data_IF_244004579065
#
_entry.id   IF_244004579065
#
_cell.length_a   1.000
_cell.length_b   1.000
_cell.length_c   1.000
_cell.angle_alpha   90.00
_cell.angle_beta   90.00
_cell.angle_gamma   90.00
#
_symmetry.space_group_name_H-M   'P 1'
#
loop_
_entity.id
_entity.type
_entity.pdbx_description
1 polymer ?
#
# COMPACT_ATOMS: atom_id res chain seq x y z
N UNK A 1 -25.86 58.23 -22.02
CA UNK A 1 -26.87 58.64 -22.73
C UNK A 1 -27.43 57.66 -23.43
N UNK A 2 -28.72 56.85 -22.97
CA UNK A 2 -29.26 56.03 -23.44
C UNK A 2 -28.93 54.25 -23.60
N UNK A 3 -29.78 53.68 -22.36
CA UNK A 3 -30.97 53.50 -22.78
C UNK A 3 -31.35 52.87 -24.10
N UNK A 4 -31.48 51.63 -24.05
CA UNK A 4 -33.25 50.22 -23.64
C UNK A 4 -32.92 48.93 -24.32
N UNK A 5 -33.08 48.20 -23.38
CA UNK A 5 -34.76 47.40 -23.04
C UNK A 5 -34.65 45.60 -23.99
N UNK A 6 -34.76 45.25 -23.65
CA UNK A 6 -35.69 44.16 -23.62
C UNK A 6 -35.93 43.24 -24.76
N UNK A 7 -36.33 42.11 -24.35
CA UNK A 7 -38.19 41.30 -24.43
C UNK A 7 -37.89 39.80 -24.73
N UNK A 8 -38.57 39.25 -23.67
CA UNK A 8 -38.88 38.06 -23.52
C UNK A 8 -39.59 37.24 -24.62
N UNK A 9 -39.76 36.04 -24.66
CA UNK A 9 -40.73 35.38 -25.65
C UNK A 9 -41.17 33.92 -24.66
N UNK A 10 -41.76 33.90 -23.86
CA UNK A 10 -42.92 33.01 -23.15
C UNK A 10 -43.36 32.19 -24.52
N UNK A 11 -43.72 31.28 -24.99
CA UNK A 11 -44.87 30.47 -25.51
C UNK A 11 -45.21 29.38 -24.73
N UNK A 12 -46.39 29.21 -24.17
CA UNK A 12 -46.87 28.30 -23.10
C UNK A 12 -48.13 27.54 -24.40
N UNK A 13 -47.93 26.14 -24.22
CA UNK A 13 -49.33 25.41 -24.95
C UNK A 13 -49.91 24.33 -23.58
N UNK A 14 -50.62 24.66 -23.45
CA UNK A 14 -51.70 23.64 -22.42
C UNK A 14 -52.31 23.26 -23.45
N UNK A 15 -52.69 21.54 -23.31
CA UNK A 15 -54.18 20.96 -23.63
C UNK A 15 -53.65 19.66 -23.11
N UNK A 16 -54.94 18.78 -22.91
CA UNK A 16 -55.36 18.68 -21.88
C UNK A 16 -55.80 17.36 -21.18
N UNK A 17 -56.77 17.29 -20.09
CA UNK A 17 -57.15 15.97 -18.95
C UNK A 17 -57.59 14.64 -20.11
N UNK A 18 -57.02 13.82 -19.52
CA UNK A 18 -58.20 12.59 -19.02
C UNK A 18 -57.57 11.72 -18.43
N UNK A 19 -58.03 11.20 -17.86
CA UNK A 19 -57.86 9.40 -17.55
C UNK A 19 -57.50 8.88 -15.89
N UNK A 20 -57.43 8.85 -14.77
CA UNK A 20 -57.17 7.65 -13.85
C UNK A 20 -56.53 6.52 -13.60
N UNK A 21 -55.33 6.65 -12.86
CA UNK A 21 -54.94 5.23 -12.56
C UNK A 21 -53.54 5.73 -11.59
N UNK A 22 -54.24 5.77 -10.30
CA UNK A 22 -53.41 5.59 -9.09
C UNK A 22 -51.91 4.68 -9.71
N UNK A 23 -50.83 4.90 -9.84
CA UNK A 23 -49.63 3.74 -10.28
C UNK A 23 -48.60 4.57 -9.28
N UNK A 24 -48.84 4.33 -8.07
CA UNK A 24 -47.44 4.14 -7.36
C UNK A 24 -45.91 4.23 -7.39
N UNK A 25 -45.87 5.42 -8.30
CA UNK A 25 -44.25 5.45 -8.64
C UNK A 25 -43.70 5.71 -6.83
N UNK A 26 -43.40 4.22 -5.88
CA UNK A 26 -42.01 4.20 -5.43
C UNK A 26 -40.71 4.69 -6.71
N UNK A 27 -39.97 5.52 -6.14
CA UNK A 27 -38.83 6.21 -6.73
C UNK A 27 -38.14 4.91 -6.26
N UNK A 28 -37.71 3.71 -7.04
CA UNK A 28 -36.77 2.98 -7.11
C UNK A 28 -35.68 3.97 -7.35
N UNK A 29 -34.70 4.34 -6.54
CA UNK A 29 -33.30 5.34 -6.32
C UNK A 29 -32.59 3.17 -6.70
N UNK A 30 -31.46 3.40 -7.59
CA UNK A 30 -31.00 2.46 -8.35
C UNK A 30 -30.26 2.31 -6.74
N UNK A 31 -30.39 1.19 -6.30
CA UNK A 31 -30.25 -0.01 -4.87
C UNK A 31 -29.24 -0.84 -6.05
N UNK A 32 -28.51 -0.51 -6.69
CA UNK A 32 -27.28 -1.23 -7.63
C UNK A 32 -26.72 -2.45 -6.46
N UNK A 33 -27.29 -3.45 -6.25
CA UNK A 33 -26.71 -4.42 -5.42
C UNK A 33 -25.30 -4.23 -5.36
N UNK A 34 -24.30 -3.90 -4.42
CA UNK A 34 -22.28 -3.67 -3.90
C UNK A 34 -22.23 -5.22 -4.58
N UNK A 35 -21.86 -5.96 -5.02
CA UNK A 35 -21.41 -6.92 -5.13
C UNK A 35 -20.30 -6.87 -4.17
N UNK A 36 -20.36 -8.53 -3.47
CA UNK A 36 -18.63 -8.52 -3.06
C UNK A 36 -17.86 -9.80 -4.03
N UNK A 37 -16.41 -9.91 -3.52
CA UNK A 37 -15.35 -10.07 -4.82
C UNK A 37 -15.79 -11.50 -4.95
N UNK A 38 -16.46 -12.06 -4.21
CA UNK A 38 -16.76 -13.49 -4.00
C UNK A 38 -18.23 -14.05 -5.23
N UNK A 39 -18.76 -12.80 -5.90
CA UNK A 39 -19.97 -12.82 -6.42
C UNK A 39 -19.95 -12.24 -7.48
N UNK A 40 -18.62 -11.60 -8.13
CA UNK A 40 -17.98 -10.80 -9.29
C UNK A 40 -17.34 -11.61 -10.19
N UNK A 41 -17.29 -11.58 -11.63
CA UNK A 41 -16.39 -12.85 -12.43
C UNK A 41 -15.19 -12.33 -12.33
N UNK A 42 -14.05 -13.23 -11.93
CA UNK A 42 -12.95 -12.42 -11.73
C UNK A 42 -12.42 -12.23 -13.09
N UNK A 43 -11.35 -11.41 -13.15
CA UNK A 43 -10.41 -10.94 -14.77
C UNK A 43 -9.70 -12.38 -15.26
N UNK A 44 -9.72 -12.81 -16.50
CA UNK A 44 -8.84 -13.95 -16.86
C UNK A 44 -7.59 -13.09 -17.99
N UNK A 45 -6.44 -13.49 -17.01
CA UNK A 45 -5.11 -13.20 -17.62
C UNK A 45 -5.26 -13.48 -19.05
N UNK A 46 -4.81 -12.72 -20.13
CA UNK A 46 -4.25 -12.78 -21.38
C UNK A 46 -3.75 -13.83 -21.62
N UNK A 47 -3.41 -14.63 -22.74
CA UNK A 47 -2.71 -15.30 -23.38
C UNK A 47 -1.58 -14.49 -23.82
N UNK A 48 -0.11 -14.87 -23.39
CA UNK A 48 1.09 -13.54 -23.77
C UNK A 48 1.76 -14.65 -25.04
N UNK A 49 2.29 -13.82 -26.09
CA UNK A 49 2.53 -14.17 -27.17
C UNK A 49 4.28 -14.02 -26.70
N UNK A 50 5.47 -15.46 -26.86
CA UNK A 50 6.49 -15.36 -26.52
C UNK A 50 7.35 -14.11 -27.29
N UNK A 51 8.81 -13.34 -26.87
CA UNK A 51 8.89 -12.66 -27.66
C UNK A 51 10.75 -13.41 -27.32
N UNK A 52 11.39 -13.19 -28.77
CA UNK A 52 12.70 -13.43 -28.24
C UNK A 52 13.59 -12.12 -27.93
N UNK A 53 14.31 -12.65 -26.88
CA UNK A 53 14.86 -12.24 -25.62
C UNK A 53 15.62 -10.68 -26.35
N UNK A 54 16.41 -10.81 -27.83
CA UNK A 54 16.98 -9.72 -28.10
C UNK A 54 16.39 -8.40 -28.56
N UNK A 55 14.83 -8.98 -28.71
CA UNK A 55 13.95 -7.86 -29.43
C UNK A 55 12.73 -7.24 -27.60
N UNK A 56 13.04 -8.00 -27.00
CA UNK A 56 12.48 -7.28 -25.66
C UNK A 56 12.93 -5.97 -24.91
N UNK A 57 11.37 -5.25 -25.09
CA UNK A 57 12.05 -4.10 -24.03
C UNK A 57 11.36 -4.13 -22.97
N UNK A 58 11.29 -3.47 -21.71
CA UNK A 58 11.19 -3.42 -20.57
C UNK A 58 10.92 -1.74 -20.50
N UNK A 59 9.49 -1.32 -19.88
CA UNK A 59 9.05 -0.23 -19.60
C UNK A 59 9.08 -0.52 -18.01
N UNK A 60 9.72 1.13 -17.30
CA UNK A 60 9.20 0.87 -15.73
C UNK A 60 9.08 2.79 -15.36
N UNK A 61 7.75 2.80 -14.68
CA UNK A 61 7.15 4.32 -14.58
C UNK A 61 7.56 4.41 -13.13
N UNK A 62 8.03 5.56 -12.42
CA UNK A 62 7.94 5.63 -11.04
C UNK A 62 7.55 6.97 -10.96
N UNK A 63 6.69 7.09 -9.33
CA UNK A 63 6.50 8.60 -9.15
C UNK A 63 7.30 9.21 -8.91
N UNK A 64 8.73 9.59 -8.01
CA UNK A 64 9.43 9.92 -7.83
C UNK A 64 11.02 9.43 -8.61
N UNK A 65 12.20 9.92 -7.80
CA UNK A 65 13.31 9.23 -8.07
C UNK A 65 14.04 8.61 -6.85
N UNK A 66 15.13 8.30 -6.22
CA UNK A 66 16.03 7.38 -5.73
C UNK A 66 16.10 8.30 -4.71
N UNK A 67 15.53 9.33 -4.57
CA UNK A 67 15.45 10.11 -2.94
C UNK A 67 14.02 9.45 -2.17
N UNK A 68 13.36 9.23 -3.29
CA UNK A 68 12.27 8.49 -2.42
C UNK A 68 12.85 7.20 -2.15
N UNK A 69 12.13 6.49 -0.65
CA UNK A 69 12.79 5.31 -0.30
C UNK A 69 11.78 4.28 -0.90
N UNK A 70 10.50 4.29 -1.28
CA UNK A 70 9.66 3.54 -1.99
C UNK A 70 9.81 3.40 -3.35
N UNK A 71 9.98 4.21 -4.05
CA UNK A 71 10.43 4.41 -5.56
C UNK A 71 12.13 3.79 -5.70
N UNK A 72 12.95 4.31 -4.69
CA UNK A 72 14.10 2.99 -4.86
C UNK A 72 14.43 1.97 -4.51
N UNK A 73 13.26 1.10 -3.53
CA UNK A 73 13.11 -0.17 -3.45
C UNK A 73 12.92 -0.52 -5.02
N UNK A 74 12.05 -0.18 -5.51
CA UNK A 74 11.42 -0.72 -6.78
C UNK A 74 12.63 -0.58 -8.07
N UNK A 75 13.38 0.53 -8.35
CA UNK A 75 13.96 0.80 -8.64
C UNK A 75 15.47 0.08 -8.86
N UNK A 76 15.90 -0.45 -7.93
CA UNK A 76 16.85 -1.52 -7.26
C UNK A 76 16.73 -2.93 -7.75
N UNK A 77 14.75 -3.27 -7.68
CA UNK A 77 14.35 -4.55 -7.84
C UNK A 77 14.31 -4.56 -9.06
N UNK A 78 14.20 -3.87 -10.30
CA UNK A 78 13.90 -3.48 -11.56
C UNK A 78 15.66 -3.91 -12.02
N UNK A 79 16.56 -3.10 -11.92
CA UNK A 79 17.89 -3.45 -12.39
C UNK A 79 18.09 -4.31 -11.76
N UNK A 80 17.84 -5.28 -10.80
CA UNK A 80 18.44 -6.96 -10.20
C UNK A 80 17.81 -7.66 -11.16
N UNK A 81 16.38 -7.68 -11.39
CA UNK A 81 15.50 -8.29 -12.46
C UNK A 81 15.87 -8.18 -13.70
N UNK A 82 16.15 -7.31 -14.02
CA UNK A 82 17.15 -6.96 -15.68
C UNK A 82 18.32 -7.47 -15.98
N UNK A 83 18.87 -7.42 -14.77
CA UNK A 83 20.15 -7.67 -14.84
C UNK A 83 20.78 -9.42 -14.70
N UNK A 84 19.72 -9.73 -14.04
CA UNK A 84 19.72 -11.52 -13.46
C UNK A 84 19.35 -12.45 -14.80
N UNK A 85 18.39 -11.44 -15.87
CA UNK A 85 17.77 -11.87 -17.14
C UNK A 85 19.04 -11.30 -18.03
N UNK A 86 20.49 -10.72 -17.60
CA UNK A 86 20.77 -10.55 -18.78
C UNK A 86 20.22 -9.82 -19.88
N UNK A 87 19.30 -9.06 -19.28
CA UNK A 87 18.50 -6.77 -20.28
C UNK A 87 20.08 -6.32 -20.31
N UNK A 88 20.06 -5.85 -21.96
CA UNK A 88 21.46 -4.27 -21.87
C UNK A 88 20.13 -3.40 -21.68
N UNK A 89 21.01 -2.49 -21.39
CA UNK A 89 20.82 -1.07 -21.09
C UNK A 89 19.53 -0.26 -22.08
N UNK A 90 19.69 -0.49 -23.55
CA UNK A 90 18.85 -0.35 -24.43
C UNK A 90 17.68 -1.09 -24.28
N UNK A 91 17.09 -1.95 -23.80
CA UNK A 91 16.10 -2.92 -23.40
C UNK A 91 15.33 -2.20 -22.23
N UNK A 92 15.98 -1.57 -21.24
CA UNK A 92 15.05 -1.25 -20.46
C UNK A 92 15.29 0.70 -19.73
N UNK A 93 14.34 0.46 -20.16
CA UNK A 93 13.14 2.13 -20.18
C UNK A 93 12.79 2.49 -18.81
N UNK A 94 13.54 3.64 -17.94
CA UNK A 94 12.85 3.77 -16.49
C UNK A 94 12.44 5.60 -17.15
N UNK A 95 11.56 5.49 -16.44
CA UNK A 95 10.70 6.80 -16.26
C UNK A 95 10.76 7.30 -14.75
N UNK A 96 11.03 8.25 -13.90
CA UNK A 96 11.27 8.99 -13.30
C UNK A 96 10.16 10.20 -12.69
N UNK A 97 9.68 10.68 -11.92
CA UNK A 97 8.70 11.87 -11.67
C UNK A 97 8.26 12.00 -12.24
N UNK A 98 7.63 10.59 -12.84
CA UNK A 98 5.73 10.55 -13.15
C UNK A 98 4.77 10.82 -12.40
N UNK A 99 3.93 12.24 -12.44
CA UNK A 99 2.49 12.29 -11.92
C UNK A 99 1.75 11.15 -11.54
N UNK A 100 0.51 11.22 -10.47
CA UNK A 100 -0.28 10.30 -10.81
C UNK A 100 -1.18 10.95 -11.78
N UNK A 101 -1.45 10.98 -12.29
CA UNK A 101 -2.70 11.55 -13.63
C UNK A 101 -2.03 11.38 -14.93
N UNK A 102 -3.08 11.90 -16.04
CA UNK A 102 -2.68 12.25 -17.02
C UNK A 102 -1.13 11.78 -18.01
N UNK A 103 -0.47 11.88 -17.09
CA UNK A 103 1.32 12.25 -17.23
C UNK A 103 1.88 10.24 -17.23
N UNK A 104 0.78 9.77 -16.41
CA UNK A 104 1.38 8.38 -16.24
C UNK A 104 0.66 7.23 -17.54
N UNK A 105 -0.66 7.76 -18.23
CA UNK A 105 -1.12 7.03 -19.39
C UNK A 105 0.02 7.54 -20.92
N UNK A 106 -0.07 8.87 -20.70
CA UNK A 106 1.19 9.54 -21.60
C UNK A 106 2.68 8.47 -21.67
N UNK A 107 3.27 8.59 -20.25
CA UNK A 107 4.14 7.54 -19.96
C UNK A 107 4.15 6.43 -20.41
N UNK A 108 3.26 5.58 -20.11
CA UNK A 108 3.13 4.75 -20.81
C UNK A 108 2.66 4.28 -22.04
N UNK A 109 2.04 5.15 -22.76
CA UNK A 109 1.82 4.97 -24.22
C UNK A 109 3.32 5.60 -25.28
N UNK A 110 4.06 6.08 -24.47
CA UNK A 110 5.52 6.53 -24.95
C UNK A 110 6.34 5.45 -24.92
N UNK A 111 6.30 4.30 -23.95
CA UNK A 111 7.03 3.24 -23.10
C UNK A 111 6.54 2.35 -24.39
N UNK A 112 4.77 2.61 -25.27
CA UNK A 112 4.68 1.48 -25.65
C UNK A 112 5.37 1.88 -27.51
N UNK A 113 5.00 2.84 -27.41
CA UNK A 113 5.74 3.35 -28.98
C UNK A 113 6.89 3.10 -29.20
N UNK A 114 8.15 3.31 -27.66
CA UNK A 114 9.27 2.73 -27.70
C UNK A 114 9.89 1.42 -28.32
N UNK A 115 8.29 0.59 -27.79
CA UNK A 115 8.34 -0.92 -28.41
C UNK A 115 8.33 -1.91 -27.23
N UNK A 116 8.38 -1.52 -25.72
CA UNK A 116 7.93 -1.97 -24.59
C UNK A 116 7.10 -3.39 -24.73
N UNK A 117 7.36 -4.62 -24.47
CA UNK A 117 6.20 -5.33 -24.31
C UNK A 117 5.47 -6.05 -22.86
N UNK A 118 6.23 -5.21 -21.60
CA UNK A 118 5.76 -5.34 -20.86
C UNK A 118 5.75 -3.67 -20.22
N UNK A 119 4.99 -3.47 -18.81
CA UNK A 119 4.97 -1.68 -17.96
C UNK A 119 5.10 -1.89 -16.86
N UNK A 120 5.61 -1.69 -15.86
CA UNK A 120 5.55 -1.54 -14.70
C UNK A 120 5.49 -0.02 -14.44
N UNK A 121 4.24 0.08 -13.61
CA UNK A 121 4.25 1.32 -12.89
C UNK A 121 4.20 0.87 -11.03
N UNK A 122 4.35 1.29 -10.36
CA UNK A 122 4.51 1.59 -9.09
C UNK A 122 3.82 2.48 -7.42
N UNK A 123 2.87 3.73 -8.13
CA UNK A 123 2.39 4.51 -7.42
C UNK A 123 0.97 4.11 -7.32
N UNK A 124 -0.09 3.96 -6.12
CA UNK A 124 -1.01 3.77 -6.12
C UNK A 124 -2.23 4.70 -7.59
N UNK A 125 -1.60 5.92 -7.22
CA UNK A 125 -2.64 6.51 -8.16
C UNK A 125 -2.52 6.40 -10.27
N UNK A 126 -1.06 6.00 -10.65
CA UNK A 126 -1.21 5.34 -11.64
C UNK A 126 -2.55 4.25 -11.85
N UNK A 127 -2.91 3.86 -10.92
CA UNK A 127 -3.89 2.38 -11.72
C UNK A 127 -4.63 2.85 -12.86
N UNK A 128 -5.31 3.90 -12.64
CA UNK A 128 -6.46 4.19 -13.36
C UNK A 128 -6.21 4.69 -15.17
N UNK A 129 -4.75 4.80 -14.75
CA UNK A 129 -3.70 5.28 -16.09
C UNK A 129 -3.34 4.33 -16.66
N UNK A 130 -3.11 3.11 -16.28
CA UNK A 130 -2.45 1.90 -16.14
C UNK A 130 -3.68 0.91 -16.59
N UNK A 131 -4.33 1.30 -16.41
CA UNK A 131 -5.57 0.25 -17.19
C UNK A 131 -5.97 0.84 -18.24
N UNK A 132 -6.52 2.40 -18.37
CA UNK A 132 -6.71 3.13 -20.05
C UNK A 132 -5.77 2.56 -20.85
N UNK A 133 -4.28 2.53 -20.09
CA UNK A 133 -3.43 2.21 -21.10
C UNK A 133 -3.43 0.74 -21.62
N UNK A 134 -3.42 -0.24 -21.03
CA UNK A 134 -4.31 -1.52 -21.64
C UNK A 134 -5.15 -1.87 -21.98
N UNK A 135 -6.35 -1.56 -21.84
CA UNK A 135 -7.21 -1.15 -22.65
C UNK A 135 -7.34 -0.96 -24.17
N UNK A 136 -6.55 0.31 -24.16
CA UNK A 136 -5.80 0.38 -25.86
C UNK A 136 -4.81 -0.15 -26.22
N UNK A 137 -4.05 -0.91 -25.69
CA UNK A 137 -2.82 -1.31 -26.21
C UNK A 137 -2.87 -2.88 -25.68
N UNK A 138 -3.53 -3.65 -26.48
CA UNK A 138 -4.10 -5.08 -26.19
C UNK A 138 -3.09 -5.82 -26.05
N UNK A 139 -2.34 -6.02 -26.86
CA UNK A 139 -0.98 -6.61 -27.09
C UNK A 139 0.34 -6.37 -26.16
N UNK A 140 0.15 -5.66 -25.49
CA UNK A 140 1.31 -5.20 -24.21
C UNK A 140 0.62 -5.39 -22.71
N UNK A 141 1.31 -5.75 -21.78
CA UNK A 141 1.49 -6.47 -20.60
C UNK A 141 1.77 -4.93 -20.07
N UNK A 142 0.68 -4.65 -18.29
CA UNK A 142 0.32 -3.57 -17.84
C UNK A 142 0.30 -4.28 -16.12
N UNK A 143 1.43 -4.37 -15.29
CA UNK A 143 1.91 -4.23 -14.21
C UNK A 143 2.03 -3.07 -13.61
N UNK A 144 1.22 -3.12 -12.21
CA UNK A 144 1.37 -2.18 -11.85
C UNK A 144 1.15 -2.74 -10.17
N UNK A 145 2.03 -2.21 -8.90
CA UNK A 145 1.89 -1.94 -7.67
C UNK A 145 1.03 -1.83 -7.26
N UNK A 146 0.30 -2.08 -5.91
CA UNK A 146 -0.61 -1.65 -4.83
C UNK A 146 -2.05 -1.52 -5.61
N UNK A 147 -2.09 -1.79 -7.01
CA UNK A 147 -3.20 -1.79 -7.64
C UNK A 147 -4.37 -2.49 -6.74
N UNK A 148 -5.75 -2.32 -6.87
CA UNK A 148 -6.95 -3.27 -5.98
C UNK A 148 -8.05 -3.60 -7.80
N UNK A 149 -7.57 -3.63 -8.80
CA UNK A 149 -8.93 -3.76 -9.68
C UNK A 149 -8.06 -4.88 -10.35
N UNK A 150 -6.78 -5.41 -10.76
CA UNK A 150 -6.10 -6.43 -11.41
C UNK A 150 -8.09 -7.99 -11.59
N UNK A 151 -8.37 -7.94 -10.31
CA UNK A 151 -8.80 -9.43 -10.30
C UNK A 151 -10.38 -9.06 -10.85
N UNK A 152 -11.14 -7.83 -10.55
CA UNK A 152 -11.98 -7.31 -11.42
C UNK A 152 -12.51 -6.31 -12.29
N UNK A 153 -11.66 -6.20 -12.79
CA UNK A 153 -11.47 -4.74 -14.05
C UNK A 153 -11.99 -5.45 -15.24
N UNK A 154 -11.68 -6.69 -15.42
CA UNK A 154 -12.00 -7.37 -16.70
C UNK A 154 -10.93 -7.29 -18.32
N UNK A 155 -10.19 -6.56 -17.51
CA UNK A 155 -8.90 -6.73 -18.16
C UNK A 155 -7.89 -7.36 -18.50
N UNK A 156 -7.67 -8.31 -18.98
CA UNK A 156 -6.55 -9.55 -19.28
C UNK A 156 -5.11 -9.34 -19.35
N UNK A 157 -4.79 -7.77 -20.13
CA UNK A 157 -3.60 -7.36 -19.77
C UNK A 157 -2.95 -6.60 -18.86
N UNK A 158 -3.79 -6.04 -17.77
CA UNK A 158 -3.85 -5.38 -16.41
C UNK A 158 -3.45 -6.83 -15.36
N UNK A 159 -2.54 -6.32 -15.24
CA UNK A 159 -1.76 -6.91 -13.46
C UNK A 159 -1.65 -5.96 -12.78
N UNK A 160 -2.10 -6.47 -10.84
CA UNK A 160 -1.83 -5.96 -9.95
C UNK A 160 -0.73 -6.75 -9.08
N UNK A 161 0.06 -6.23 -8.45
CA UNK A 161 0.71 -7.28 -7.65
C UNK A 161 0.76 -6.02 -5.89
N UNK A 162 1.38 -7.21 -4.77
CA UNK A 162 1.73 -6.45 -3.56
C UNK A 162 2.04 -7.89 -2.66
N UNK A 163 2.26 -7.77 -1.34
CA UNK A 163 2.90 -8.70 -0.59
C UNK A 163 2.02 -8.79 0.44
N UNK A 164 2.14 -9.36 1.55
CA UNK A 164 1.54 -9.61 2.75
C UNK A 164 2.44 -8.58 3.63
N UNK A 165 2.89 -7.25 3.21
CA UNK A 165 3.63 -6.67 4.22
C UNK A 165 3.65 -6.42 5.34
N UNK A 166 2.05 -6.77 6.28
CA UNK A 166 1.33 -6.38 7.48
C UNK A 166 2.00 -7.38 8.25
N UNK A 167 2.60 -8.65 7.61
CA UNK A 167 3.50 -9.38 8.28
C UNK A 167 4.99 -9.39 8.95
N UNK A 168 5.59 -8.39 8.07
CA UNK A 168 6.98 -7.46 7.53
C UNK A 168 6.62 -6.52 8.68
N UNK A 169 5.93 -5.99 8.74
CA UNK A 169 5.46 -4.39 9.71
C UNK A 169 5.31 -5.10 11.21
N UNK A 170 4.83 -6.35 11.25
CA UNK A 170 4.15 -7.01 12.45
C UNK A 170 6.07 -7.14 13.00
N UNK A 171 7.14 -8.08 12.50
CA UNK A 171 8.39 -7.99 12.91
C UNK A 171 8.80 -7.20 13.10
N UNK A 172 8.75 -6.24 12.76
CA UNK A 172 9.65 -4.53 12.99
C UNK A 172 8.94 -3.99 14.25
N UNK A 173 7.13 -4.08 13.97
CA UNK A 173 6.59 -3.91 15.37
C UNK A 173 7.40 -4.53 16.88
N UNK A 174 7.85 -5.98 16.11
CA UNK A 174 8.19 -6.57 17.59
C UNK A 174 9.97 -6.30 18.09
N UNK A 175 10.56 -5.44 17.06
CA UNK A 175 11.64 -4.94 17.42
C UNK A 175 10.98 -3.99 17.86
N UNK A 176 10.37 -2.97 17.77
CA UNK A 176 10.38 -1.69 18.27
C UNK A 176 9.53 -1.84 19.43
N UNK A 177 8.83 -3.15 20.20
CA UNK A 177 8.66 -3.13 21.40
C UNK A 177 9.77 -3.51 22.06
N UNK A 178 10.65 -4.52 21.24
CA UNK A 178 11.96 -4.40 22.87
C UNK A 178 12.66 -3.48 22.87
N UNK A 179 12.75 -2.81 21.89
CA UNK A 179 13.53 -1.50 22.18
C UNK A 179 12.77 -0.31 22.78
N UNK A 180 11.20 -0.46 23.75
CA UNK A 180 10.19 0.16 24.42
C UNK A 180 10.89 -0.57 25.73
N UNK A 181 10.55 -1.97 25.81
CA UNK A 181 10.87 -2.58 27.03
C UNK A 181 12.27 -2.40 27.38
N UNK A 182 13.33 -2.30 26.70
CA UNK A 182 14.96 -1.87 26.88
C UNK A 182 14.89 -0.68 27.75
N UNK A 183 14.21 0.41 26.88
CA UNK A 183 14.19 1.95 27.92
C UNK A 183 13.28 2.26 28.84
N UNK A 184 11.90 1.16 29.32
CA UNK A 184 11.46 1.01 30.32
C UNK A 184 12.26 0.31 31.55
N UNK A 185 13.04 -0.62 31.03
CA UNK A 185 13.75 -1.23 32.03
C UNK A 185 15.47 -0.30 32.88
N UNK A 186 15.76 0.57 31.56
CA UNK A 186 16.52 1.49 32.04
C UNK A 186 16.47 2.98 32.58
N UNK A 187 14.69 3.02 33.00
CA UNK A 187 14.17 3.81 33.49
C UNK A 187 14.40 5.13 32.80
N UNK A 188 14.06 5.20 31.31
CA UNK A 188 13.80 6.54 30.78
C UNK A 188 12.58 7.10 30.73
N UNK A 189 11.46 6.26 31.34
CA UNK A 189 9.97 6.36 30.80
C UNK A 189 9.64 5.08 31.77
N UNK A 190 8.01 5.22 32.59
CA UNK A 190 7.03 4.42 33.00
C UNK A 190 6.39 3.35 31.67
N UNK A 191 6.39 2.16 32.19
CA UNK A 191 5.41 1.28 31.47
C UNK A 191 3.77 1.74 30.70
N UNK A 192 3.49 3.19 31.01
CA UNK A 192 2.46 4.00 30.94
C UNK A 192 2.56 4.91 30.12
N UNK A 193 3.97 5.23 29.67
CA UNK A 193 4.37 6.40 29.12
C UNK A 193 4.89 5.80 27.74
N UNK A 194 4.69 4.33 28.18
CA UNK A 194 5.24 3.81 26.82
C UNK A 194 4.25 3.79 25.09
N UNK A 195 4.53 5.03 24.37
CA UNK A 195 3.92 5.59 23.42
C UNK A 195 4.53 5.69 21.95
N UNK A 196 4.27 5.19 20.83
CA UNK A 196 4.84 5.56 19.53
C UNK A 196 4.59 6.14 18.91
N UNK A 197 5.09 6.32 17.97
CA UNK A 197 4.15 8.11 16.78
C UNK A 197 4.46 6.97 15.56
N UNK A 198 3.12 7.52 14.59
CA UNK A 198 3.89 6.90 13.28
C UNK A 198 3.61 7.91 12.28
N UNK A 199 4.31 8.02 11.20
CA UNK A 199 4.45 9.25 9.97
C UNK A 199 3.50 8.17 9.17
N UNK A 200 2.05 8.57 9.06
CA UNK A 200 1.55 7.70 7.84
C UNK A 200 1.43 9.07 6.34
N UNK A 201 1.07 8.60 5.24
CA UNK A 201 1.16 9.32 4.35
C UNK A 201 -0.22 9.78 4.12
N UNK A 202 -1.11 8.84 3.93
CA UNK A 202 -2.92 9.09 3.48
C UNK A 202 -3.47 7.93 4.54
N UNK A 203 -4.47 8.21 5.28
CA UNK A 203 -5.36 7.62 6.00
C UNK A 203 -6.69 6.33 4.94
N UNK A 204 -5.25 5.39 3.97
CA UNK A 204 -5.74 4.77 2.88
C UNK A 204 -5.42 2.96 3.54
N UNK A 205 -6.50 2.28 3.12
CA UNK A 205 -6.17 0.76 3.83
C UNK A 205 -4.38 0.41 4.01
N UNK A 206 -3.60 0.20 3.28
CA UNK A 206 -2.23 0.07 2.73
C UNK A 206 -1.54 0.88 4.20
N UNK A 207 -1.33 2.03 4.44
CA UNK A 207 -1.04 3.03 5.62
C UNK A 207 -1.95 2.52 6.98
N UNK A 208 -3.09 2.18 7.45
CA UNK A 208 -3.88 2.03 7.69
C UNK A 208 -3.20 0.19 8.52
N UNK A 209 -3.21 -1.24 7.56
CA UNK A 209 -2.90 -1.92 7.75
C UNK A 209 -1.61 -2.14 8.44
N UNK A 210 -0.81 -1.36 7.71
CA UNK A 210 1.14 -1.17 8.11
C UNK A 210 0.90 -0.71 9.41
N UNK A 211 0.40 0.60 10.04
CA UNK A 211 0.76 0.61 11.23
C UNK A 211 -0.18 -0.11 12.31
N UNK A 212 -1.05 -0.21 11.98
CA UNK A 212 -1.99 -1.32 12.73
C UNK A 212 -1.40 -2.40 13.20
N UNK A 213 -0.80 -3.22 11.99
CA UNK A 213 0.54 -4.41 12.33
C UNK A 213 1.60 -4.64 13.12
N UNK A 214 2.21 -3.05 12.63
CA UNK A 214 3.33 -2.53 13.60
C UNK A 214 2.96 -2.71 15.09
N UNK A 215 1.62 -1.83 15.36
CA UNK A 215 1.19 -1.77 16.74
C UNK A 215 0.94 -2.78 17.24
N UNK A 216 0.07 -3.74 16.95
CA UNK A 216 0.24 -5.39 16.91
C UNK A 216 1.45 -6.09 17.51
N UNK A 217 2.52 -5.85 16.75
CA UNK A 217 3.81 -6.55 16.97
C UNK A 217 4.70 -6.19 17.98
N UNK A 218 4.21 -4.37 18.59
CA UNK A 218 4.56 -3.85 19.29
C UNK A 218 4.34 -3.98 20.84
N UNK A 219 3.08 -4.18 20.44
CA UNK A 219 2.24 -4.93 21.89
C UNK A 219 2.18 -6.22 21.95
N UNK A 220 2.70 -7.06 21.18
CA UNK A 220 2.80 -8.77 21.66
C UNK A 220 3.78 -8.62 22.36
N UNK A 221 4.82 -7.86 22.83
CA UNK A 221 6.22 -7.84 23.47
C UNK A 221 6.12 -6.44 24.54
N UNK A 222 5.43 -5.74 24.43
CA UNK A 222 4.88 -4.35 25.08
C UNK A 222 3.66 -4.30 24.77
N UNK A 223 3.10 -4.80 26.07
CA UNK A 223 1.69 -5.03 26.25
C UNK A 223 1.08 -3.42 26.43
N UNK A 224 1.79 -2.63 27.32
CA UNK A 224 1.01 -1.26 27.59
C UNK A 224 1.50 -0.21 26.61
N UNK A 225 1.83 -0.30 25.38
CA UNK A 225 2.04 0.46 24.49
C UNK A 225 1.05 1.30 23.47
N UNK A 226 1.14 2.30 23.35
CA UNK A 226 0.14 3.21 22.69
C UNK A 226 0.60 3.65 21.24
N UNK A 227 0.12 3.77 20.86
CA UNK A 227 0.27 4.68 19.23
C UNK A 227 -0.05 5.94 19.17
N UNK A 228 0.30 7.24 18.72
CA UNK A 228 -0.42 8.27 17.83
C UNK A 228 -0.09 8.18 16.51
N UNK A 229 -1.12 8.62 15.25
CA UNK A 229 -0.62 8.69 14.03
C UNK A 229 -0.74 10.24 13.41
N UNK A 230 0.57 10.55 12.53
CA UNK A 230 -0.05 11.95 12.05
C UNK A 230 0.48 11.44 10.57
N UNK A 231 -0.31 12.44 9.66
CA UNK A 231 -0.77 12.35 8.30
C UNK A 231 -0.54 13.35 7.50
N UNK A 232 0.62 13.27 6.52
CA UNK A 232 1.39 14.21 5.90
C UNK A 232 0.79 14.84 4.65
N UNK A 233 -0.41 13.81 4.54
CA UNK A 233 -0.99 14.04 2.84
C UNK A 233 -0.09 14.72 1.52
N UNK A 234 0.78 12.96 1.72
CA UNK A 234 1.49 13.32 0.64
C UNK A 234 2.55 12.25 0.89
N UNK A 235 2.80 11.54 -0.27
CA UNK A 235 3.86 10.18 -0.24
C UNK A 235 4.88 10.61 0.20
N UNK A 236 5.70 11.57 -0.93
CA UNK A 236 6.93 12.05 -0.53
C UNK A 236 6.79 13.66 -0.20
N UNK A 237 7.23 14.23 1.26
CA UNK A 237 7.79 15.70 1.41
C UNK A 237 8.75 15.57 2.58
N UNK A 238 9.48 15.71 2.44
CA UNK A 238 10.56 15.38 3.17
C UNK A 238 10.06 16.81 4.68
N UNK A 239 10.18 17.64 4.56
CA UNK A 239 9.91 18.47 5.44
C UNK A 239 8.50 18.63 6.03
N UNK A 240 7.47 17.72 5.72
CA UNK A 240 5.89 17.55 6.28
C UNK A 240 6.30 16.35 6.99
N UNK A 241 7.06 15.18 6.86
CA UNK A 241 7.56 14.25 7.42
C UNK A 241 8.34 14.22 8.89
N UNK A 242 9.49 15.34 8.52
CA UNK A 242 10.31 15.77 9.56
C UNK A 242 9.02 16.87 10.47
N UNK A 243 8.63 17.46 10.23
CA UNK A 243 7.28 18.48 10.98
C UNK A 243 6.50 17.45 11.81
N UNK A 244 5.97 16.75 11.25
CA UNK A 244 5.09 15.34 11.59
C UNK A 244 6.05 14.61 12.81
N UNK A 245 6.95 13.66 12.23
CA UNK A 245 8.01 13.36 13.79
C UNK A 245 7.98 14.09 14.62
N UNK A 246 8.67 15.39 14.35
CA UNK A 246 9.01 16.27 15.35
C UNK A 246 7.61 16.60 16.50
N UNK A 247 6.31 16.46 15.70
CA UNK A 247 5.12 16.71 16.69
C UNK A 247 5.10 15.79 17.26
N UNK A 248 5.32 14.79 16.73
CA UNK A 248 5.18 13.08 17.68
C UNK A 248 6.21 13.15 18.67
N UNK A 249 7.30 12.81 18.20
CA UNK A 249 7.95 13.08 19.99
C UNK A 249 8.37 14.38 20.75
N UNK A 250 7.68 15.61 20.41
CA UNK A 250 6.96 16.75 21.59
C UNK A 250 6.04 16.32 22.19
N UNK A 251 4.62 15.32 21.39
CA UNK A 251 3.88 14.82 22.43
C UNK A 251 4.30 13.82 22.94
N UNK A 252 5.67 12.93 23.28
CA UNK A 252 5.77 12.26 24.11
C UNK A 252 5.81 10.56 23.28
N UNK A 253 5.75 10.45 22.23
CA UNK A 253 6.11 9.51 21.84
C UNK A 253 7.58 9.07 21.99
N UNK A 254 8.06 7.73 22.39
CA UNK A 254 9.01 7.21 22.46
C UNK A 254 10.09 6.93 21.58
N UNK A 255 9.39 6.19 20.68
CA UNK A 255 10.13 5.68 19.49
C UNK A 255 8.89 6.16 17.62
N UNK A 256 9.51 6.11 16.98
CA UNK A 256 8.62 6.71 15.02
C UNK A 256 9.09 5.62 14.62
N UNK A 257 7.90 5.50 14.11
CA UNK A 257 7.76 4.94 12.66
C UNK A 257 7.00 5.73 11.68
N UNK A 258 7.09 4.91 10.28
CA UNK A 258 6.67 5.46 9.10
C UNK A 258 6.43 4.69 8.04
N UNK A 259 4.91 5.35 7.38
CA UNK A 259 4.42 5.03 6.07
C UNK A 259 4.38 6.03 5.07
N UNK A 260 5.38 6.70 5.04
CA UNK A 260 5.78 7.92 4.14
C UNK A 260 7.26 7.77 4.07
N UNK A 261 7.94 8.20 2.38
CA UNK A 261 8.65 7.91 1.58
C UNK A 261 10.01 8.81 1.44
N UNK A 262 10.22 9.91 2.69
CA UNK A 262 11.02 10.37 2.67
C UNK A 262 12.53 9.51 3.61
N UNK A 263 13.19 10.46 3.93
CA UNK A 263 14.33 10.51 4.97
C UNK A 263 14.19 11.51 5.71
N UNK A 264 12.93 12.77 6.25
CA UNK A 264 12.08 12.98 6.95
C UNK A 264 12.29 12.69 8.38
N UNK A 265 11.42 11.71 8.13
CA UNK A 265 11.22 11.06 9.55
C UNK A 265 12.67 10.22 10.84
N UNK A 266 13.48 9.61 10.02
CA UNK A 266 14.19 9.25 10.15
C UNK A 266 15.32 10.59 10.55
N UNK A 267 15.40 11.15 9.93
CA UNK A 267 16.37 12.56 10.30
C UNK A 267 16.00 13.09 11.47
N UNK A 268 14.53 13.33 11.82
CA UNK A 268 14.27 14.07 13.26
C UNK A 268 14.38 12.62 14.18
N UNK A 269 14.38 11.44 14.12
CA UNK A 269 14.48 10.60 15.59
C UNK A 269 16.04 10.95 15.53
N UNK A 270 17.00 10.55 14.31
CA UNK A 270 18.53 10.65 14.57
C UNK A 270 19.06 12.22 15.48
N UNK A 271 17.91 13.46 15.13
CA UNK A 271 18.52 14.68 15.49
C UNK A 271 17.97 15.01 17.41
N UNK A 272 17.07 13.77 17.53
CA UNK A 272 16.10 13.78 18.79
C UNK A 272 17.10 12.85 19.70
N UNK A 273 17.71 11.77 19.02
CA UNK A 273 17.61 10.71 19.93
C UNK A 273 16.92 9.73 20.33
N UNK A 274 15.90 9.70 18.91
CA UNK A 274 14.29 9.31 19.39
C UNK A 274 14.73 7.90 18.28
N UNK A 275 14.54 6.61 18.78
CA UNK A 275 14.39 5.31 17.90
C UNK A 275 13.73 5.27 17.01
N UNK A 276 13.81 4.75 15.61
CA UNK A 276 13.25 4.58 14.54
C UNK A 276 12.87 3.48 14.04
N UNK A 277 11.58 3.23 13.42
CA UNK A 277 11.50 2.28 12.71
C UNK A 277 11.42 2.41 11.28
N UNK A 278 11.74 2.30 10.16
CA UNK A 278 12.02 2.58 8.94
C UNK A 278 11.11 1.43 7.81
N UNK A 279 10.99 1.96 6.77
CA UNK A 279 10.46 1.43 5.66
C UNK A 279 11.07 1.51 4.57
N UNK A 280 10.81 0.57 3.57
CA UNK A 280 11.35 0.17 2.07
C UNK A 280 12.94 0.36 2.48
N UNK A 281 13.85 0.53 2.91
CA UNK A 281 15.35 0.80 3.01
C UNK A 281 15.71 0.88 4.26
N UNK A 282 16.96 0.46 3.83
CA UNK A 282 17.71 0.51 5.69
C UNK A 282 18.55 2.19 5.41
N UNK A 283 17.67 2.30 6.51
CA UNK A 283 17.96 4.20 7.10
C UNK A 283 19.23 4.25 8.31
N UNK A 284 19.97 3.25 8.18
CA UNK A 284 21.17 3.11 9.03
C UNK A 284 22.45 4.71 8.90
N UNK A 285 22.17 4.95 7.62
CA UNK A 285 23.33 6.11 6.87
C UNK A 285 22.69 7.12 7.07
N UNK A 286 21.53 7.36 7.60
CA UNK A 286 20.53 7.93 7.99
C UNK A 286 20.55 8.95 9.31
N UNK A 287 20.02 7.65 10.54
CA UNK A 287 19.95 7.27 11.88
C UNK A 287 20.78 6.94 12.17
N UNK A 288 22.22 6.60 11.89
CA UNK A 288 23.11 5.26 12.94
C UNK A 288 22.95 4.83 14.53
N UNK A 289 23.07 6.39 14.99
CA UNK A 289 22.19 5.96 16.49
C UNK A 289 20.71 5.70 17.02
N UNK A 290 19.78 5.61 15.72
CA UNK A 290 18.43 5.85 16.15
C UNK A 290 17.62 4.67 15.25
N UNK A 291 18.36 4.29 14.18
CA UNK A 291 18.09 3.52 12.97
C UNK A 291 17.92 1.99 13.60
N UNK A 292 16.87 1.78 14.05
CA UNK A 292 17.10 0.07 14.42
C UNK A 292 16.88 -0.98 12.95
N UNK A 293 15.96 -0.82 12.07
CA UNK A 293 15.28 -1.90 11.29
C UNK A 293 14.49 -1.36 10.71
N UNK A 294 13.85 -1.34 9.10
CA UNK A 294 13.02 -1.41 8.37
C UNK A 294 12.11 -2.65 7.37
N UNK A 295 10.85 -2.94 7.49
CA UNK A 295 10.22 -3.62 6.70
C UNK A 295 10.42 -3.29 5.35
N UNK A 296 10.67 -4.50 4.43
CA UNK A 296 10.37 -4.13 3.00
C UNK A 296 9.72 -5.04 2.05
N UNK A 297 9.28 -4.94 1.29
CA UNK A 297 9.19 -5.67 -0.27
C UNK A 297 10.05 -5.91 -0.94
N UNK A 298 10.45 -7.44 -1.33
CA UNK A 298 11.27 -7.52 -2.38
C UNK A 298 10.64 -8.24 -3.52
N UNK A 299 10.69 -6.76 -4.39
CA UNK A 299 10.23 -6.68 -5.41
C UNK A 299 10.31 -7.31 -6.93
N UNK A 300 11.99 -7.86 -6.35
CA UNK A 300 12.85 -8.58 -7.59
C UNK A 300 12.04 -10.31 -8.38
N UNK A 301 11.97 -10.42 -6.91
CA UNK A 301 10.97 -12.24 -7.41
C UNK A 301 9.64 -12.17 -8.74
N UNK A 302 8.90 -10.84 -8.87
CA UNK A 302 7.61 -10.70 -9.23
C UNK A 302 8.28 -10.04 -10.75
N UNK A 303 9.33 -8.78 -10.12
CA UNK A 303 9.58 -8.51 -11.67
C UNK A 303 10.36 -9.47 -12.78
N UNK A 304 11.07 -10.17 -11.87
CA UNK A 304 11.77 -11.40 -12.79
C UNK A 304 10.49 -12.10 -13.20
N UNK A 305 9.42 -12.69 -12.67
CA UNK A 305 8.43 -13.68 -13.13
C UNK A 305 7.66 -12.81 -14.23
N UNK A 306 7.32 -11.05 -13.96
CA UNK A 306 6.53 -10.46 -15.54
C UNK A 306 7.63 -10.53 -16.59
N UNK A 307 8.98 -10.28 -16.11
CA UNK A 307 9.70 -10.15 -17.58
C UNK A 307 9.73 -11.18 -17.89
N UNK A 308 10.00 -12.42 -17.67
CA UNK A 308 10.38 -13.59 -17.75
C UNK A 308 8.81 -14.23 -18.68
N UNK A 309 7.61 -14.43 -17.99
CA UNK A 309 6.63 -14.25 -18.63
C UNK A 309 6.39 -13.98 -20.38
N UNK A 310 6.56 -12.88 -20.44
CA UNK A 310 7.31 -12.10 -21.80
C UNK A 310 7.85 -13.21 -22.51
N UNK A 311 9.18 -13.67 -21.93
CA UNK A 311 10.08 -14.71 -22.91
C UNK A 311 9.71 -15.53 -23.16
N UNK A 312 9.11 -16.29 -22.21
CA UNK A 312 8.68 -17.34 -22.08
C UNK A 312 7.14 -17.87 -22.88
N UNK A 313 6.60 -16.92 -23.03
CA UNK A 313 4.96 -16.89 -23.45
C UNK A 313 3.87 -17.48 -22.45
N UNK A 314 3.92 -17.16 -21.24
CA UNK A 314 2.67 -17.67 -20.11
C UNK A 314 2.67 -16.64 -19.65
N UNK A 315 1.23 -16.97 -18.67
CA UNK A 315 0.38 -15.53 -18.39
C UNK A 315 0.76 -15.18 -17.08
N UNK A 316 1.01 -13.61 -16.88
CA UNK A 316 1.09 -13.10 -15.60
C UNK A 316 0.11 -13.44 -14.97
N UNK A 317 0.04 -13.07 -14.04
CA UNK A 317 -1.29 -13.51 -12.94
C UNK A 317 -2.18 -12.27 -12.61
N UNK A 318 -2.87 -12.17 -12.75
CA UNK A 318 -4.15 -10.98 -12.64
C UNK A 318 -3.86 -10.04 -11.38
N UNK A 319 -3.71 -10.76 -10.51
CA UNK A 319 -3.15 -10.06 -9.09
C UNK A 319 -2.51 -10.81 -8.39
N UNK A 320 -1.36 -10.47 -8.39
CA UNK A 320 -0.12 -11.77 -7.44
C UNK A 320 -0.20 -10.98 -5.83
N UNK A 321 -0.22 -11.57 -4.94
CA UNK A 321 0.23 -11.64 -3.35
C UNK A 321 1.76 -12.45 -3.31
N UNK A 322 2.79 -11.58 -2.98
CA UNK A 322 3.96 -11.95 -2.78
C UNK A 322 3.93 -12.07 -1.39
N UNK A 323 4.49 -13.70 -0.78
CA UNK A 323 4.26 -14.36 0.89
C UNK A 323 5.69 -14.14 1.87
N UNK A 324 5.38 -14.33 2.72
CA UNK A 324 6.36 -13.89 3.84
C UNK A 324 7.39 -15.44 3.42
N UNK A 325 6.94 -16.56 3.59
CA UNK A 325 7.52 -17.87 2.97
C UNK A 325 7.70 -18.29 1.99
N UNK A 326 7.95 -17.08 1.16
CA UNK A 326 8.33 -17.04 -0.25
C UNK A 326 10.01 -15.89 -0.47
N UNK A 327 9.68 -15.48 0.92
CA UNK A 327 10.75 -14.51 1.20
C UNK A 327 10.61 -13.30 0.75
N UNK A 328 9.24 -12.82 -0.10
CA UNK A 328 9.21 -11.96 -0.68
C UNK A 328 8.73 -10.57 0.12
N UNK A 329 8.69 -10.89 1.65
CA UNK A 329 8.40 -10.15 2.94
C UNK A 329 10.03 -10.21 3.88
N UNK A 330 10.20 -8.84 4.12
CA UNK A 330 11.59 -8.67 4.43
C UNK A 330 11.64 -7.90 5.37
N UNK A 331 13.15 -7.94 5.86
CA UNK A 331 13.45 -6.91 7.03
C UNK A 331 14.97 -6.64 6.75
N UNK A 332 15.56 -5.43 6.89
CA UNK A 332 16.59 -5.12 6.61
C UNK A 332 17.42 -5.47 7.77
N UNK A 333 19.07 -5.27 7.60
CA UNK A 333 19.52 -5.72 8.11
C UNK A 333 19.27 -4.76 9.35
N UNK A 334 19.57 -5.78 10.91
CA UNK A 334 19.14 -4.92 12.24
C UNK A 334 20.77 -4.52 12.35
N UNK A 335 20.42 -3.34 12.98
CA UNK A 335 21.47 -2.10 13.64
C UNK A 335 21.33 -3.04 15.05
N UNK A 336 22.72 -3.47 15.24
CA UNK A 336 22.86 -3.74 17.03
C UNK A 336 23.11 -3.05 17.37
N UNK A 337 23.97 -1.87 16.96
CA UNK A 337 24.17 -0.74 18.36
C UNK A 337 22.96 -0.26 18.63
N UNK A 338 21.97 -0.06 17.91
CA UNK A 338 20.61 0.84 18.56
C UNK A 338 19.55 -0.59 19.00
N UNK A 339 19.64 -1.86 18.33
CA UNK A 339 18.42 -2.37 18.66
C UNK A 339 18.54 -2.91 20.56
N UNK A 340 17.57 -3.52 20.77
CA UNK A 340 18.10 -3.81 21.81
C UNK A 340 18.24 -5.58 22.18
N UNK A 341 18.84 -5.59 22.93
CA UNK A 341 19.72 -7.09 23.56
C UNK A 341 18.41 -8.53 22.74
N UNK A 342 18.75 -9.45 22.29
CA UNK A 342 17.74 -10.36 21.86
C UNK A 342 16.75 -10.00 20.69
N UNK A 343 16.84 -8.93 20.01
CA UNK A 343 15.76 -8.35 19.20
C UNK A 343 15.73 -9.62 17.49
N UNK A 344 16.87 -9.60 17.79
CA UNK A 344 17.36 -10.68 16.71
C UNK A 344 16.78 -12.21 16.92
N UNK A 345 16.59 -12.58 18.04
CA UNK A 345 16.09 -14.02 18.16
C UNK A 345 14.59 -13.86 18.46
N UNK A 346 14.04 -12.55 19.34
CA UNK A 346 12.66 -12.43 19.11
C UNK A 346 11.91 -12.35 17.88
N UNK A 347 12.52 -11.60 16.68
CA UNK A 347 12.13 -11.25 15.46
C UNK A 347 12.15 -12.78 14.67
N UNK A 348 13.01 -14.00 15.00
CA UNK A 348 13.01 -14.83 14.33
C UNK A 348 11.95 -15.97 14.86
N UNK A 349 11.74 -16.03 16.07
CA UNK A 349 10.97 -16.82 16.82
C UNK A 349 9.01 -16.39 16.03
N UNK A 350 9.13 -14.92 16.37
CA UNK A 350 7.76 -14.36 15.47
C UNK A 350 7.46 -14.90 14.25
N UNK A 351 8.66 -14.84 13.08
CA UNK A 351 8.46 -14.79 11.86
C UNK A 351 8.06 -16.47 11.62
N UNK A 352 9.08 -17.50 12.50
CA UNK A 352 8.58 -19.17 12.44
C UNK A 352 6.96 -18.99 13.18
N UNK A 353 6.21 -18.50 14.05
CA UNK A 353 5.31 -18.67 14.55
C UNK A 353 4.36 -17.78 13.39
N UNK A 354 4.91 -17.12 12.83
CA UNK A 354 4.09 -16.66 11.56
C UNK A 354 3.86 -17.77 10.46
N UNK A 355 5.21 -18.11 9.40
CA UNK A 355 5.10 -19.33 9.09
C UNK A 355 4.37 -20.27 9.69
N UNK A 356 4.14 -20.78 10.42
CA UNK A 356 3.59 -21.59 10.83
C UNK A 356 2.39 -21.72 10.99
N UNK A 357 1.44 -20.52 11.35
CA UNK A 357 0.40 -20.04 10.99
C UNK A 357 0.23 -20.10 12.47
N UNK A 358 0.96 -20.49 13.64
CA UNK A 358 0.45 -20.07 15.35
C UNK A 358 0.14 -18.07 15.14
N UNK A 359 0.89 -17.47 15.09
CA UNK A 359 0.35 -15.89 15.03
C UNK A 359 -0.50 -15.80 13.51
N UNK A 360 -1.46 -14.92 13.95
CA UNK A 360 -2.19 -14.23 12.77
C UNK A 360 -2.19 -12.95 13.16
N UNK A 361 -1.39 -12.20 12.16
CA UNK A 361 -1.16 -11.06 12.82
C UNK A 361 -2.62 -10.35 13.15
N UNK A 362 -3.70 -10.29 12.43
CA UNK A 362 -5.74 -9.43 12.68
C UNK A 362 -6.27 -10.43 13.12
N UNK A 363 -5.47 -11.55 14.48
CA UNK A 363 -6.62 -12.29 15.31
C UNK A 363 -7.53 -11.58 16.37
N UNK A 364 -8.85 -11.11 15.80
CA UNK A 364 -9.59 -10.45 16.33
C UNK A 364 -9.50 -10.48 18.01
N UNK A 365 -8.91 -11.63 18.72
CA UNK A 365 -9.02 -11.83 19.76
C UNK A 365 -7.59 -10.69 20.28
N UNK A 366 -6.98 -10.22 19.89
CA UNK A 366 -6.03 -9.74 20.27
C UNK A 366 -6.21 -8.16 20.00
N UNK A 367 -7.25 -7.36 19.42
CA UNK A 367 -7.31 -6.27 19.41
C UNK A 367 -8.96 -6.08 19.74
N UNK A 368 -9.26 -4.76 20.16
CA UNK A 368 -10.75 -4.35 20.06
C UNK A 368 -11.07 -3.30 19.26
N UNK A 369 -12.24 -2.77 18.76
CA UNK A 369 -12.58 -1.51 18.10
C UNK A 369 -13.90 -0.99 19.00
N UNK A 370 -13.87 0.07 19.30
CA UNK A 370 -14.03 1.37 20.56
C UNK A 370 -14.89 0.32 21.85
N UNK A 371 -13.99 -0.57 22.28
CA UNK A 371 -13.96 -1.81 23.40
C UNK A 371 -14.59 -3.00 23.16
N UNK A 372 -15.02 -3.32 21.90
CA UNK A 372 -15.76 -4.50 21.22
C UNK A 372 -14.29 -5.37 20.34
N UNK A 373 -15.19 -6.80 20.72
CA UNK A 373 -14.54 -7.80 19.37
C UNK A 373 -14.95 -7.20 18.31
N UNK A 374 -14.17 -7.45 17.19
CA UNK A 374 -14.77 -6.98 16.09
C UNK A 374 -14.84 -8.96 15.51
N UNK A 375 -16.47 -8.66 15.30
CA UNK A 375 -16.51 -10.21 14.73
C UNK A 375 -17.62 -10.17 13.05
N UNK A 376 -17.13 -8.86 12.77
CA UNK A 376 -17.79 -8.88 11.24
C UNK A 376 -17.33 -7.11 10.56
N UNK A 377 -16.98 -7.25 9.23
CA UNK A 377 -16.24 -5.73 8.92
C UNK A 377 -16.81 -6.38 7.71
N UNK A 378 -17.43 -5.19 6.71
CA UNK A 378 -17.51 -5.33 5.14
C UNK A 378 -16.05 -3.83 4.74
N UNK A 379 -15.15 -5.10 4.27
CA UNK A 379 -14.12 -3.87 3.57
C UNK A 379 -14.20 -3.64 2.19
N UNK A 380 -13.66 -2.62 1.57
CA UNK A 380 -14.09 -2.35 0.25
C UNK A 380 -12.88 -2.87 -0.61
N UNK A 381 -12.65 -4.44 -1.11
CA UNK A 381 -12.04 -5.22 -1.43
C UNK A 381 -12.53 -5.26 -3.29
N UNK A 382 -13.86 -5.06 -3.67
CA UNK A 382 -14.18 -5.09 -5.30
C UNK A 382 -13.41 -3.18 -6.29
N UNK A 383 -12.94 -2.65 -5.31
CA UNK A 383 -12.86 -1.84 -6.03
C UNK A 383 -13.00 -1.18 -7.27
N UNK A 384 -14.23 -0.76 -7.64
CA UNK A 384 -14.70 -0.47 -8.90
C UNK A 384 -14.15 0.94 -9.39
N UNK A 385 -13.36 1.69 -8.48
CA UNK A 385 -13.46 3.25 -8.26
C UNK A 385 -14.56 4.02 -7.64
N UNK A 386 -15.44 3.57 -6.33
CA UNK A 386 -16.40 3.96 -5.96
C UNK A 386 -16.02 3.63 -4.65
N UNK A 387 -15.28 3.17 -4.00
CA UNK A 387 -14.69 3.08 -2.52
C UNK A 387 -15.62 2.74 -1.68
N UNK A 388 -16.75 1.77 -2.24
CA UNK A 388 -17.88 1.05 -1.36
C UNK A 388 -17.65 -0.22 -0.57
N UNK A 389 -17.48 -0.16 0.92
CA UNK A 389 -17.66 -1.44 1.60
C UNK A 389 -18.35 -2.62 0.84
N UNK A 390 -17.85 -3.71 0.51
CA UNK A 390 -18.68 -4.90 -0.34
C UNK A 390 -18.56 -6.31 -0.12
N UNK A 391 -17.06 -6.64 0.88
CA UNK A 391 -17.05 -7.93 1.35
C UNK A 391 -16.79 -8.17 2.33
N UNK A 392 -17.43 -9.40 3.07
CA UNK A 392 -16.57 -9.92 4.41
C UNK A 392 -15.46 -10.09 4.42
N UNK A 393 -15.19 -9.17 5.45
CA UNK A 393 -13.44 -9.30 5.50
C UNK A 393 -13.10 -9.92 6.94
N UNK A 394 -13.85 -10.69 7.75
CA UNK A 394 -13.70 -11.61 8.79
C UNK A 394 -14.11 -12.75 8.80
N UNK A 395 -13.10 -13.59 8.83
CA UNK A 395 -13.34 -15.23 9.07
C UNK A 395 -12.74 -15.65 9.80
N UNK A 396 -13.10 -16.70 10.46
CA UNK A 396 -12.61 -17.80 11.49
C UNK A 396 -11.96 -16.80 12.45
N UNK A 397 -12.28 -16.22 13.27
CA UNK A 397 -11.66 -15.13 14.53
C UNK A 397 -10.99 -14.46 13.79
N UNK A 398 -10.46 -13.63 12.61
CA UNK A 398 -9.49 -12.77 11.94
C UNK A 398 -9.84 -11.89 10.92
N UNK A 399 -9.08 -10.82 10.80
CA UNK A 399 -9.28 -10.26 9.29
C UNK A 399 -8.35 -10.52 8.62
N UNK A 400 -8.85 -11.17 7.37
CA UNK A 400 -8.48 -11.93 6.35
C UNK A 400 -7.80 -11.03 5.16
N UNK A 401 -6.34 -10.36 5.51
CA UNK A 401 -5.90 -9.48 4.78
C UNK A 401 -4.93 -10.09 3.83
N UNK A 402 -5.24 -9.46 2.81
CA UNK A 402 -4.22 -10.13 1.28
C UNK A 402 -4.96 -11.35 0.77
N UNK A 403 -6.31 -12.06 1.40
CA UNK A 403 -6.67 -13.22 0.79
C UNK A 403 -7.77 -13.11 -0.52
N UNK A 404 -8.25 -12.07 -0.61
CA UNK A 404 -9.22 -11.77 -1.27
C UNK A 404 -8.45 -10.83 -2.53
N UNK A 405 -7.64 -10.04 -2.41
CA UNK A 405 -6.54 -9.34 -3.55
C UNK A 405 -5.63 -8.98 -2.62
N UNK A 406 -4.38 -8.92 -3.67
CA UNK A 406 -3.28 -8.65 -2.81
C UNK A 406 -2.87 -6.82 -2.41
N UNK A 407 -3.52 -5.73 -2.97
CA UNK A 407 -3.11 -5.47 -2.13
C UNK A 407 -4.15 -4.79 -0.69
N UNK A 408 -3.81 -4.09 0.13
CA UNK A 408 -4.52 -4.21 1.41
C UNK A 408 -5.48 -3.81 1.62
N UNK A 409 -6.65 -4.01 2.50
CA UNK A 409 -7.93 -3.75 2.55
C UNK A 409 -8.36 -3.53 4.07
N UNK A 410 -7.40 -3.66 4.60
CA UNK A 410 -7.95 -3.22 5.99
C UNK A 410 -7.88 -1.90 6.90
N UNK A 411 -8.41 -1.42 6.92
CA UNK A 411 -9.23 -0.29 7.42
C UNK A 411 -9.44 0.11 8.52
N UNK A 412 -9.40 -0.33 9.47
CA UNK A 412 -10.19 -0.23 10.95
C UNK A 412 -9.34 0.16 12.27
N UNK A 413 -9.30 1.24 12.73
CA UNK A 413 -8.76 1.92 13.26
C UNK A 413 -8.90 0.96 14.79
N UNK A 414 -8.15 0.28 15.17
CA UNK A 414 -8.38 -0.44 16.52
C UNK A 414 -8.04 0.78 17.92
N UNK A 415 -8.79 -0.05 18.97
CA UNK A 415 -7.81 0.60 20.04
C UNK A 415 -6.82 0.19 20.59
N UNK A 416 -6.04 1.37 20.99
CA UNK A 416 -4.60 1.66 21.39
C UNK A 416 -3.95 2.64 20.39
N UNK A 417 -4.51 2.66 19.35
CA UNK A 417 -3.90 3.84 18.40
C UNK A 417 -5.00 4.84 18.58
N UNK A 418 -4.21 6.15 18.27
CA UNK A 418 -5.07 7.71 18.46
C UNK A 418 -4.60 8.10 16.41
N UNK A 419 -5.65 8.08 16.11
CA UNK A 419 -5.40 8.60 14.80
C UNK A 419 -5.76 10.70 15.01
N UNK A 420 -5.62 11.74 13.74
CA UNK A 420 -5.95 12.81 13.57
C UNK A 420 -7.77 12.96 13.45
N UNK A 421 -8.51 13.50 13.77
CA UNK A 421 -10.09 13.77 13.44
C UNK A 421 -9.93 13.94 12.06
N UNK A 422 -10.98 13.58 11.20
CA UNK A 422 -11.26 13.97 10.49
C UNK A 422 -11.76 15.21 10.08
#
# INVERSE_FOLDING_TARGET
>A
MKKLISMLLAVAMLFCFAGCGAADTSSDGDNAKVLSIDEVELTVASTITAVAKEDLKVGFIFLHDANSTYDKNFMDAATAACTKLGLTEDQILMKTGIPEGNECYTTAKELVNAGCQVIFADSFGHEPHMIQAAKEYPNVQFCHATGTRGKTEGVGNYHTAFAEIYKGRYLAGVAAGMKLNEMIAAGKFTAEEAKMGYVGAFPYAEVISGYTSFYLGAKSVCPSVTMEVQYTQSWFDIEKENTAAKALIANGCKLISQHADSSGAPSACEAAGVPNVAYNVDTSNIGPNTAIISSKISWEPYMTMMIKAILDGTSIPSDYCATLEEGAVQLTALNESVAAEGTQAAIDAAKDKLINGEIKVFDTANFTVGGKELTTYLADVVDAGDYKADTEAVADGRFIESEKRSAPYFDVIIDGITVPAK
#
